data_IF_049317460706
#
_entry.id   IF_049317460706
#
_cell.length_a   1.000
_cell.length_b   1.000
_cell.length_c   1.000
_cell.angle_alpha   90.00
_cell.angle_beta   90.00
_cell.angle_gamma   90.00
#
_symmetry.space_group_name_H-M   'P 1'
#
loop_
_entity.id
_entity.type
_entity.pdbx_description
1 polymer ?
#
# COMPACT_ATOMS: atom_id res chain seq x y z
N UNK A 1 -0.75 -17.63 -23.60
CA UNK A 1 -1.62 -16.84 -23.13
C UNK A 1 -3.21 -16.52 -22.85
N UNK A 2 -3.38 -17.00 -21.70
CA UNK A 2 -5.07 -17.05 -21.96
C UNK A 2 -6.06 -15.78 -21.41
N UNK A 3 -6.96 -15.32 -22.16
CA UNK A 3 -7.73 -13.95 -21.64
C UNK A 3 -8.15 -13.49 -20.17
N UNK A 4 -8.66 -14.98 -19.75
CA UNK A 4 -8.48 -15.29 -17.78
C UNK A 4 -7.32 -14.45 -17.27
N UNK A 5 -6.08 -15.10 -18.27
CA UNK A 5 -4.64 -14.95 -16.74
C UNK A 5 -4.28 -13.56 -17.14
N UNK A 6 -4.52 -13.00 -18.01
CA UNK A 6 -3.88 -11.21 -18.40
C UNK A 6 -5.00 -11.14 -17.54
N UNK A 7 -6.50 -11.12 -17.25
CA UNK A 7 -7.68 -10.95 -16.60
C UNK A 7 -6.90 -10.50 -15.25
N UNK A 8 -6.72 -11.77 -14.48
CA UNK A 8 -6.20 -11.81 -13.61
C UNK A 8 -4.58 -10.87 -12.73
N UNK A 9 -4.13 -11.20 -13.83
CA UNK A 9 -3.19 -10.11 -13.46
C UNK A 9 -3.46 -8.46 -13.69
N UNK A 10 -4.17 -8.42 -14.51
CA UNK A 10 -4.20 -6.92 -14.33
C UNK A 10 -5.42 -6.45 -13.28
N UNK A 11 -6.30 -7.37 -12.95
CA UNK A 11 -7.13 -6.76 -11.42
C UNK A 11 -5.86 -7.13 -9.94
N UNK A 12 -4.82 -8.05 -10.15
CA UNK A 12 -4.13 -7.50 -9.31
C UNK A 12 -3.12 -6.78 -9.42
N UNK A 13 -2.64 -5.80 -10.51
CA UNK A 13 -2.09 -5.16 -10.69
C UNK A 13 -2.55 -3.77 -9.93
N UNK A 14 -4.24 -3.81 -10.36
CA UNK A 14 -4.63 -3.00 -9.45
C UNK A 14 -4.76 -2.61 -8.27
N UNK A 15 -4.94 -3.76 -7.25
CA UNK A 15 -4.57 -4.11 -5.90
C UNK A 15 -3.02 -3.13 -5.34
N UNK A 16 -2.35 -4.17 -6.11
CA UNK A 16 -1.18 -3.29 -5.47
C UNK A 16 -0.72 -1.55 -5.87
N UNK A 17 -1.57 -1.62 -7.39
CA UNK A 17 -1.64 0.05 -7.42
C UNK A 17 -2.29 0.70 -5.86
N UNK A 18 -3.35 0.21 -5.46
CA UNK A 18 -4.27 1.00 -4.43
C UNK A 18 -3.54 0.98 -2.58
N UNK A 19 -2.86 -0.59 -2.97
CA UNK A 19 -1.88 -0.51 -1.75
C UNK A 19 -0.34 0.39 -1.81
N UNK A 20 -0.26 0.76 -3.35
CA UNK A 20 1.05 1.72 -2.94
C UNK A 20 0.73 3.45 -2.47
N UNK A 21 -0.37 3.60 -3.50
CA UNK A 21 -1.41 4.74 -3.37
C UNK A 21 -1.50 4.75 -1.61
N UNK A 22 -1.80 3.85 -1.00
CA UNK A 22 -2.18 4.04 0.42
C UNK A 22 -1.02 4.31 1.32
N UNK A 23 -0.25 2.97 0.86
CA UNK A 23 1.23 3.62 1.99
C UNK A 23 1.77 4.84 1.49
N UNK A 24 1.93 5.27 0.29
CA UNK A 24 2.25 7.04 -0.33
C UNK A 24 1.34 7.85 0.65
N UNK A 25 0.13 8.02 0.75
CA UNK A 25 -1.02 8.75 1.28
C UNK A 25 -0.48 8.96 3.00
N UNK A 26 -0.67 7.70 3.56
CA UNK A 26 -0.46 7.37 4.87
C UNK A 26 1.06 7.49 5.59
N UNK A 27 2.00 7.20 5.30
CA UNK A 27 3.18 7.55 4.90
C UNK A 27 4.05 9.45 4.88
N UNK A 28 3.21 9.76 4.10
CA UNK A 28 3.40 11.58 3.77
C UNK A 28 2.32 12.01 5.32
N UNK A 29 1.24 11.89 5.49
CA UNK A 29 0.58 12.32 6.37
C UNK A 29 1.27 11.93 8.01
N UNK A 30 1.62 10.76 7.80
CA UNK A 30 2.24 10.41 9.32
C UNK A 30 3.38 11.49 9.42
N UNK A 31 4.00 11.35 8.32
CA UNK A 31 5.44 12.33 8.88
C UNK A 31 4.84 14.20 9.19
N UNK A 32 4.18 14.40 8.36
CA UNK A 32 3.68 15.84 8.58
C UNK A 32 3.06 15.94 10.50
N UNK A 33 2.22 14.78 10.48
CA UNK A 33 1.66 14.64 11.83
C UNK A 33 2.21 14.43 13.09
N UNK A 34 3.74 13.87 13.03
CA UNK A 34 4.62 13.92 13.91
C UNK A 34 5.97 15.00 13.55
N UNK A 35 5.71 15.42 12.53
CA UNK A 35 6.78 17.16 12.38
C UNK A 35 5.78 18.60 13.18
N UNK A 36 4.60 18.30 13.39
CA UNK A 36 3.91 19.06 14.09
C UNK A 36 3.73 18.67 15.71
N UNK A 37 3.77 17.41 15.76
CA UNK A 37 3.87 16.93 17.39
C UNK A 37 5.73 17.33 17.63
N UNK A 38 6.17 16.85 17.26
CA UNK A 38 7.57 17.71 17.87
C UNK A 38 8.11 18.74 17.33
N UNK A 39 7.39 19.41 16.79
CA UNK A 39 8.19 21.11 16.99
C UNK A 39 6.90 21.48 18.09
N UNK A 40 6.04 21.30 18.36
CA UNK A 40 5.02 21.86 19.05
C UNK A 40 5.62 21.23 20.52
N UNK A 41 6.04 19.54 20.76
CA UNK A 41 7.25 19.52 21.75
C UNK A 41 8.16 20.44 22.14
N UNK A 42 8.90 20.61 21.29
CA UNK A 42 10.53 21.18 20.96
C UNK A 42 10.18 23.03 21.29
N UNK A 43 8.51 23.32 21.03
CA UNK A 43 8.49 24.89 21.57
C UNK A 43 8.02 24.88 22.99
N UNK A 44 7.36 23.70 23.19
CA UNK A 44 6.90 23.67 25.03
C UNK A 44 8.09 23.36 25.62
N UNK A 45 9.15 22.72 25.38
CA UNK A 45 9.94 22.47 26.47
C UNK A 45 10.88 23.43 26.53
N UNK A 46 11.00 24.36 25.49
CA UNK A 46 11.13 25.70 26.14
C UNK A 46 11.03 26.32 27.14
N UNK A 47 9.42 26.30 27.68
CA UNK A 47 9.10 27.00 28.76
C UNK A 47 8.77 25.88 29.78
N UNK A 48 8.60 24.94 29.61
CA UNK A 48 8.56 23.58 30.21
C UNK A 48 9.28 22.80 30.54
N UNK A 49 10.45 22.46 30.12
CA UNK A 49 11.12 21.55 30.74
C UNK A 49 11.54 19.94 30.90
N UNK A 50 10.47 20.08 31.95
CA UNK A 50 9.64 18.35 32.88
C UNK A 50 7.85 18.23 31.80
N UNK A 51 8.19 18.32 31.45
CA UNK A 51 6.32 18.02 30.65
C UNK A 51 6.04 16.83 30.92
N UNK A 52 7.07 16.15 29.98
CA UNK A 52 7.20 14.77 30.15
C UNK A 52 8.07 13.90 30.95
N UNK A 53 8.79 14.41 31.30
CA UNK A 53 9.23 13.94 32.39
C UNK A 53 10.75 14.63 32.37
N UNK A 54 11.95 14.20 33.32
CA UNK A 54 13.23 14.84 33.64
C UNK A 54 13.63 15.31 32.35
N UNK A 55 14.21 13.88 31.55
CA UNK A 55 14.66 14.15 30.30
C UNK A 55 14.25 14.44 29.01
N UNK A 56 12.84 15.03 28.79
CA UNK A 56 12.24 15.80 28.03
C UNK A 56 12.78 16.21 26.70
N UNK A 57 13.68 16.85 26.65
CA UNK A 57 14.42 17.38 25.99
C UNK A 57 15.46 16.49 25.28
N UNK A 58 15.72 15.76 25.84
CA UNK A 58 16.61 14.61 25.31
C UNK A 58 15.51 13.71 24.79
N UNK A 59 14.58 13.41 25.00
CA UNK A 59 13.41 12.79 24.54
C UNK A 59 13.29 13.21 23.27
N UNK A 60 12.78 14.57 22.81
CA UNK A 60 12.19 15.16 22.06
C UNK A 60 13.16 15.93 20.81
N UNK A 61 14.47 15.57 21.36
CA UNK A 61 15.87 15.56 20.03
C UNK A 61 16.09 14.28 19.27
N UNK A 62 16.04 13.23 20.15
CA UNK A 62 15.61 11.69 19.57
C UNK A 62 14.86 11.69 18.60
N UNK A 63 13.61 12.14 18.90
CA UNK A 63 12.15 12.64 18.00
C UNK A 63 12.43 12.77 16.85
N UNK A 64 13.34 13.86 16.78
CA UNK A 64 13.81 14.52 15.86
C UNK A 64 14.59 14.39 14.91
N UNK A 65 15.37 13.76 15.37
CA UNK A 65 16.62 12.77 14.38
C UNK A 65 15.77 11.66 14.29
N UNK A 66 15.12 11.00 14.64
CA UNK A 66 14.89 9.70 13.99
C UNK A 66 13.35 10.00 13.45
N UNK A 67 12.72 10.72 13.22
CA UNK A 67 11.95 11.55 12.00
C UNK A 67 12.78 12.24 10.92
N UNK A 68 13.97 12.35 10.71
CA UNK A 68 14.83 13.08 10.23
C UNK A 68 14.96 11.55 8.83
N UNK A 69 15.36 10.60 10.19
CA UNK A 69 15.60 9.29 9.45
C UNK A 69 14.92 8.88 8.43
N UNK A 70 13.42 8.68 9.23
CA UNK A 70 12.16 8.13 8.54
C UNK A 70 11.53 8.72 7.56
N UNK A 71 11.89 10.34 7.27
CA UNK A 71 11.33 10.98 6.13
C UNK A 71 12.42 10.69 5.10
N UNK A 72 14.05 10.47 5.03
CA UNK A 72 14.70 9.90 4.29
C UNK A 72 14.50 8.48 3.68
N UNK A 73 13.93 7.53 4.54
CA UNK A 73 13.32 6.22 4.27
C UNK A 73 12.10 6.30 3.83
N UNK A 74 11.14 7.11 4.42
CA UNK A 74 10.04 7.48 3.22
C UNK A 74 10.35 7.88 1.75
N UNK A 75 10.65 8.46 1.56
CA UNK A 75 11.28 9.68 0.68
C UNK A 75 12.10 8.33 -0.85
N UNK A 76 13.29 7.74 0.02
CA UNK A 76 13.61 6.95 -1.28
C UNK A 76 12.83 5.46 -1.30
N UNK A 77 11.77 5.39 -0.68
CA UNK A 77 11.23 3.80 -1.01
C UNK A 77 10.06 4.23 -2.16
N UNK A 78 9.90 5.69 -2.79
CA UNK A 78 9.06 6.63 -3.68
C UNK A 78 8.24 5.35 -4.61
N UNK A 79 6.70 5.21 -3.48
CA UNK A 79 6.09 4.50 -3.18
C UNK A 79 4.76 5.19 -4.36
N UNK A 80 4.87 6.52 -4.53
CA UNK A 80 3.82 7.77 -5.46
C UNK A 80 4.97 7.10 -7.08
N UNK A 81 5.58 7.00 -7.09
CA UNK A 81 6.89 6.97 -8.63
C UNK A 81 6.21 5.55 -9.12
N UNK A 82 5.62 4.56 -8.09
CA UNK A 82 6.18 2.84 -8.05
C UNK A 82 4.70 2.71 -8.30
N UNK A 83 3.62 3.24 -7.18
CA UNK A 83 2.10 3.50 -7.83
C UNK A 83 1.62 4.16 -9.37
N UNK A 84 1.98 4.95 -9.51
CA UNK A 84 2.09 5.29 -11.03
C UNK A 84 2.59 4.75 -12.06
N UNK A 85 3.61 4.19 -12.67
CA UNK A 85 4.06 3.00 -13.12
C UNK A 85 3.53 1.82 -12.94
N UNK A 86 2.80 1.23 -12.11
CA UNK A 86 1.78 0.66 -11.78
C UNK A 86 0.17 0.34 -12.44
N UNK A 87 -0.58 2.10 -12.34
CA UNK A 87 -1.32 2.56 -12.94
C UNK A 87 -1.19 2.58 -14.12
N UNK A 88 -0.19 3.08 -15.00
CA UNK A 88 -0.03 2.80 -16.06
C UNK A 88 -0.22 1.58 -17.20
N UNK A 89 0.93 1.12 -16.31
CA UNK A 89 0.99 -0.59 -16.74
C UNK A 89 -0.30 -1.65 -16.31
N UNK A 90 -1.22 -1.59 -15.51
CA UNK A 90 -2.67 -2.07 -15.31
C UNK A 90 -3.73 -1.59 -17.00
N UNK A 91 -3.69 -0.05 -16.99
CA UNK A 91 -4.69 0.42 -17.74
C UNK A 91 -4.10 -0.14 -19.54
N UNK A 92 -2.98 -0.57 -19.59
CA UNK A 92 -2.02 -1.43 -20.57
C UNK A 92 -2.81 -2.20 -20.64
N UNK A 93 -2.35 -3.46 -19.90
CA UNK A 93 -2.86 -4.60 -19.79
C UNK A 93 -4.37 -4.68 -19.98
N UNK A 94 -5.43 -4.15 -19.26
CA UNK A 94 -6.52 -3.56 -19.79
C UNK A 94 -7.24 -3.47 -20.68
N UNK A 95 -6.06 -2.60 -21.82
CA UNK A 95 -6.59 -2.53 -23.36
C UNK A 95 -5.69 -3.45 -24.08
N UNK A 96 -4.76 -4.40 -23.69
CA UNK A 96 -4.42 -5.79 -24.30
C UNK A 96 -5.61 -6.52 -24.17
N UNK A 97 -6.45 -7.24 -23.10
CA UNK A 97 -7.05 -7.80 -22.60
C UNK A 97 -8.36 -7.38 -23.26
N UNK A 98 -8.58 -6.35 -23.56
CA UNK A 98 -9.90 -6.24 -24.52
C UNK A 98 -9.82 -6.41 -26.22
N UNK A 99 -8.68 -6.40 -26.23
CA UNK A 99 -8.09 -6.96 -27.94
C UNK A 99 -8.16 -8.43 -28.10
N UNK A 100 -8.64 -8.78 -26.64
CA UNK A 100 -8.26 -10.46 -26.80
C UNK A 100 -9.75 -11.36 -27.37
N UNK A 101 -9.11 -12.12 -27.95
CA UNK A 101 -10.54 -12.98 -28.80
C UNK A 101 -11.23 -13.51 -27.57
N UNK A 102 -12.41 -13.17 -27.30
CA UNK A 102 -13.46 -13.95 -26.76
C UNK A 102 -13.17 -15.98 -26.88
N UNK A 103 -12.17 -16.73 -25.77
CA UNK A 103 -12.22 -18.35 -26.12
C UNK A 103 -13.33 -18.70 -25.55
N UNK A 104 -14.46 -18.24 -26.13
CA UNK A 104 -16.11 -19.06 -25.83
C UNK A 104 -15.75 -20.82 -26.82
N UNK A 105 -16.10 -21.67 -25.96
CA UNK A 105 -15.72 -23.01 -25.94
C UNK A 105 -16.59 -23.53 -27.30
N UNK A 106 -17.21 -23.04 -28.20
CA UNK A 106 -17.86 -23.36 -29.09
C UNK A 106 -17.65 -22.70 -30.37
N UNK A 107 -16.51 -21.78 -30.56
CA UNK A 107 -16.39 -21.59 -32.07
C UNK A 107 -14.59 -21.28 -32.21
N UNK A 108 -13.58 -21.73 -33.09
CA UNK A 108 -12.15 -21.98 -33.29
C UNK A 108 -11.90 -20.41 -33.03
N UNK A 109 -11.43 -19.93 -31.97
CA UNK A 109 -11.10 -18.51 -31.62
C UNK A 109 -9.83 -18.21 -31.89
N UNK A 110 -9.28 -17.61 -32.25
CA UNK A 110 -7.99 -17.56 -33.02
C UNK A 110 -6.98 -17.68 -31.73
N UNK A 111 -6.06 -18.26 -31.76
CA UNK A 111 -5.10 -18.35 -30.79
C UNK A 111 -4.53 -16.66 -30.46
N UNK A 112 -3.67 -16.17 -29.74
CA UNK A 112 -3.52 -14.85 -29.40
C UNK A 112 -2.01 -14.61 -30.21
N UNK A 113 -2.47 -13.50 -30.93
CA UNK A 113 -0.91 -13.37 -32.04
C UNK A 113 0.28 -13.06 -31.17
N UNK A 114 0.95 -13.71 -31.85
CA UNK A 114 2.51 -13.48 -31.46
C UNK A 114 2.79 -12.20 -30.96
N UNK A 115 2.43 -10.93 -31.68
CA UNK A 115 2.43 -9.67 -31.01
C UNK A 115 2.19 -9.20 -30.24
N UNK A 116 0.66 -9.97 -29.66
CA UNK A 116 0.13 -9.98 -28.40
C UNK A 116 0.96 -10.67 -27.33
N UNK A 117 1.35 -11.44 -27.48
CA UNK A 117 2.15 -12.40 -26.14
C UNK A 117 3.46 -11.56 -26.40
N UNK A 118 4.04 -10.97 -26.74
CA UNK A 118 5.30 -10.28 -27.23
C UNK A 118 4.77 -8.97 -26.18
N UNK A 119 4.25 -8.29 -26.48
CA UNK A 119 3.46 -7.06 -25.54
C UNK A 119 2.80 -7.28 -24.03
N UNK A 120 2.58 -8.61 -24.08
CA UNK A 120 2.48 -8.74 -22.40
C UNK A 120 3.51 -9.05 -21.70
N UNK A 121 4.66 -9.77 -22.39
CA UNK A 121 5.88 -10.03 -21.74
C UNK A 121 6.55 -9.06 -21.39
N UNK A 122 6.24 -7.87 -22.23
CA UNK A 122 6.84 -6.34 -22.13
C UNK A 122 6.23 -6.15 -21.12
N UNK A 123 4.92 -5.67 -21.07
CA UNK A 123 4.12 -4.88 -19.84
C UNK A 123 4.70 -5.90 -18.52
N UNK A 124 4.41 -6.98 -18.43
CA UNK A 124 5.47 -7.94 -16.95
C UNK A 124 6.12 -7.22 -16.91
N UNK A 125 7.86 -7.23 -17.89
CA UNK A 125 8.88 -6.55 -17.52
C UNK A 125 8.97 -5.56 -17.03
N UNK A 126 8.16 -4.10 -17.46
CA UNK A 126 7.91 -2.80 -17.51
C UNK A 126 7.74 -2.27 -16.01
N UNK A 127 6.98 -3.11 -14.98
CA UNK A 127 6.47 -3.00 -13.67
C UNK A 127 7.03 -3.81 -13.04
N UNK A 128 7.01 -3.45 -11.44
CA UNK A 128 7.01 -4.57 -10.43
C UNK A 128 6.01 -5.63 -10.30
N UNK A 129 6.12 -6.85 -9.79
CA UNK A 129 5.29 -7.89 -9.74
C UNK A 129 4.00 -7.32 -8.62
N UNK A 130 3.14 -7.74 -8.77
CA UNK A 130 2.49 -7.66 -7.57
C UNK A 130 2.42 -8.81 -6.53
N UNK A 131 1.86 -8.53 -5.24
CA UNK A 131 2.22 -9.79 -4.17
C UNK A 131 1.22 -10.75 -4.35
N UNK A 132 1.03 -11.71 -4.04
CA UNK A 132 0.18 -12.66 -3.58
C UNK A 132 -0.70 -12.25 -3.17
N UNK A 133 -0.93 -11.24 -1.49
CA UNK A 133 -1.93 -10.98 -1.19
C UNK A 133 -2.79 -10.04 -1.94
N UNK A 134 -2.27 -9.54 -3.32
CA UNK A 134 -3.35 -8.65 -3.71
C UNK A 134 -3.92 -9.11 -5.02
N UNK A 135 -2.96 -10.27 -5.49
CA UNK A 135 -4.08 -11.52 -6.29
C UNK A 135 -5.06 -11.75 -5.38
N UNK A 136 -5.03 -12.37 -4.42
CA UNK A 136 -5.95 -12.67 -3.23
C UNK A 136 -7.38 -11.75 -2.59
N UNK A 137 -7.03 -10.57 -2.79
CA UNK A 137 -8.03 -9.67 -2.38
C UNK A 137 -8.45 -9.11 -4.00
N UNK A 138 -7.72 -9.09 -5.09
CA UNK A 138 -8.63 -9.11 -6.18
C UNK A 138 -9.61 -10.39 -6.58
N UNK A 139 -9.36 -11.33 -6.12
CA UNK A 139 -10.22 -12.59 -6.14
C UNK A 139 -11.05 -12.38 -5.41
N UNK A 140 -10.88 -12.43 -4.17
CA UNK A 140 -12.09 -12.08 -3.19
C UNK A 140 -13.16 -11.22 -3.27
N UNK A 141 -12.56 -9.85 -3.84
CA UNK A 141 -13.66 -8.89 -4.53
C UNK A 141 -13.94 -9.27 -5.64
N UNK A 142 -13.86 -9.71 -6.53
CA UNK A 142 -14.04 -9.70 -7.82
C UNK A 142 -15.57 -10.80 -7.81
N UNK A 143 -16.76 -10.34 -8.59
CA UNK A 143 -17.83 -11.00 -8.86
C UNK A 143 -17.58 -11.69 -9.92
N UNK A 144 -18.58 -12.93 -10.05
CA UNK A 144 -18.37 -13.80 -11.55
C UNK A 144 -17.46 -14.44 -12.43
N UNK A 145 -16.53 -15.08 -11.11
CA UNK A 145 -15.11 -15.88 -11.24
C UNK A 145 -16.03 -17.20 -11.38
N UNK A 146 -15.33 -17.36 -13.29
CA UNK A 146 -15.56 -18.77 -13.71
C UNK A 146 -13.91 -19.63 -13.52
N UNK A 147 -13.14 -18.80 -13.05
CA UNK A 147 -11.73 -19.83 -12.61
C UNK A 147 -10.83 -19.05 -11.82
N UNK A 148 -10.17 -19.98 -10.67
CA UNK A 148 -9.17 -19.62 -9.61
C UNK A 148 -10.03 -19.02 -8.43
N UNK A 149 -11.33 -19.46 -8.01
CA UNK A 149 -12.21 -19.09 -7.09
C UNK A 149 -11.38 -19.23 -5.65
N UNK A 150 -11.91 -18.09 -4.67
CA UNK A 150 -10.60 -18.07 -3.91
C UNK A 150 -11.28 -18.91 -2.74
N UNK A 151 -10.95 -19.45 -1.43
CA UNK A 151 -10.75 -20.71 -0.78
C UNK A 151 -11.07 -20.03 0.57
N UNK A 152 -11.80 -20.55 1.20
CA UNK A 152 -12.31 -19.34 2.71
C UNK A 152 -11.10 -19.21 3.62
N UNK A 153 -9.94 -20.32 3.31
CA UNK A 153 -8.61 -19.71 4.05
C UNK A 153 -8.12 -18.06 3.48
N UNK A 154 -8.12 -18.35 1.85
CA UNK A 154 -7.42 -17.04 1.06
C UNK A 154 -8.72 -15.75 1.45
N UNK A 155 -9.80 -15.94 1.42
CA UNK A 155 -10.89 -15.29 2.20
C UNK A 155 -10.53 -14.58 3.48
N UNK A 156 -10.60 -15.31 4.85
CA UNK A 156 -9.89 -14.95 5.77
C UNK A 156 -9.13 -13.88 6.11
N UNK A 157 -7.38 -14.91 5.21
CA UNK A 157 -6.30 -14.17 4.90
C UNK A 157 -6.42 -12.90 4.18
N UNK A 158 -7.37 -12.63 3.21
CA UNK A 158 -7.19 -11.25 2.22
C UNK A 158 -8.09 -10.01 3.96
N UNK A 159 -8.95 -10.51 4.08
CA UNK A 159 -9.54 -9.58 5.35
C UNK A 159 -8.98 -9.68 6.97
N UNK A 160 -8.30 -10.61 7.12
CA UNK A 160 -7.37 -10.60 7.97
C UNK A 160 -6.20 -9.26 7.81
N UNK A 161 -5.72 -9.72 6.42
CA UNK A 161 -4.44 -8.36 6.01
C UNK A 161 -5.16 -7.13 6.03
N UNK A 162 -6.21 -7.01 5.57
CA UNK A 162 -7.04 -5.56 5.39
C UNK A 162 -7.40 -4.76 6.45
N UNK A 163 -7.66 -5.52 7.85
CA UNK A 163 -8.16 -5.08 8.93
C UNK A 163 -6.94 -4.92 9.79
N UNK A 164 -5.45 -5.85 9.90
CA UNK A 164 -4.74 -5.54 10.36
C UNK A 164 -3.66 -4.15 9.74
N UNK A 165 -4.05 -3.97 8.61
CA UNK A 165 -3.27 -2.57 8.08
C UNK A 165 -4.31 -1.52 8.80
N UNK A 166 -5.72 -1.86 8.46
CA UNK A 166 -6.32 -0.08 8.96
C UNK A 166 -5.73 -0.41 10.88
N UNK A 167 -5.82 -1.52 11.59
CA UNK A 167 -5.25 -1.06 12.61
C UNK A 167 -3.58 -0.53 13.04
N UNK A 168 -3.16 -1.09 12.65
CA UNK A 168 -1.95 -0.73 12.46
C UNK A 168 -1.48 1.15 11.84
N UNK A 169 -2.44 0.88 11.13
CA UNK A 169 -2.53 2.62 10.61
C UNK A 169 -3.02 3.46 11.58
N UNK A 170 -3.98 3.20 12.20
CA UNK A 170 -5.28 3.66 13.36
C UNK A 170 -3.93 4.13 14.65
N UNK A 171 -3.48 2.59 14.81
CA UNK A 171 -2.60 2.62 16.14
C UNK A 171 -1.09 4.00 15.90
N UNK A 172 -0.82 3.92 15.06
CA UNK A 172 0.82 5.23 14.76
C UNK A 172 -0.18 6.39 14.76
N UNK A 173 -1.58 6.33 14.25
CA UNK A 173 -2.02 7.82 14.70
C UNK A 173 -2.43 8.46 15.87
N UNK A 174 -2.82 7.36 16.88
CA UNK A 174 -3.22 7.19 18.07
C UNK A 174 -1.86 7.23 18.76
N UNK A 175 -0.93 6.42 18.97
CA UNK A 175 0.05 6.56 19.93
C UNK A 175 0.78 7.97 20.30
N UNK A 176 1.04 8.62 19.78
CA UNK A 176 1.64 9.97 20.17
C UNK A 176 0.69 10.79 21.05
N UNK A 177 -0.79 10.69 21.25
CA UNK A 177 -2.01 10.54 21.84
C UNK A 177 -1.97 10.38 22.59
N UNK A 178 -1.62 9.15 22.56
CA UNK A 178 -1.84 7.82 23.86
C UNK A 178 -0.83 8.14 25.21
N UNK A 179 0.40 8.20 24.15
CA UNK A 179 1.93 8.57 25.00
C UNK A 179 1.60 9.77 25.53
N UNK A 180 0.74 11.06 25.01
CA UNK A 180 1.05 12.28 25.79
C UNK A 180 -0.01 11.85 27.38
N UNK A 181 -1.05 11.52 27.05
CA UNK A 181 -2.34 11.00 27.84
C UNK A 181 -1.63 10.37 28.70
N UNK A 182 -0.93 9.79 28.60
CA UNK A 182 -0.23 8.69 30.00
C UNK A 182 0.94 9.12 30.55
N UNK A 183 1.69 10.49 29.93
CA UNK A 183 2.67 10.90 30.71
C UNK A 183 1.86 11.79 31.39
N UNK A 184 0.47 12.45 31.07
CA UNK A 184 -0.25 13.48 32.07
C UNK A 184 -0.76 12.95 33.46
N UNK A 185 -1.39 11.47 32.58
CA UNK A 185 -2.40 11.24 33.71
C UNK A 185 -0.98 10.39 34.92
N UNK A 186 0.48 10.08 34.83
CA UNK A 186 1.22 9.79 36.05
C UNK A 186 2.01 10.84 36.18
N UNK A 187 1.50 11.78 36.16
CA UNK A 187 2.49 12.96 36.88
C UNK A 187 2.22 12.45 38.30
N UNK A 188 3.51 12.47 39.28
CA UNK A 188 3.30 12.64 40.73
C UNK A 188 3.12 13.91 41.23
#
# INVERSE_FOLDING_TARGET
>A
MNKDSVWFTYKARIQAHKRLEWLDFHSQLLLVWYAILSTALGVLTIRHSTILGPDTDVMATILSVALLGISLAVANRDFRGRAMLMRTNYLELQKLHRGLPDGSATTTSPAPTPAQVTRYDELLAESENHREIDDRIARVFASGLTTRMPTGFEYFSAVFWLTMRLLITALLYALPVLAGLYSFWNKP
#
